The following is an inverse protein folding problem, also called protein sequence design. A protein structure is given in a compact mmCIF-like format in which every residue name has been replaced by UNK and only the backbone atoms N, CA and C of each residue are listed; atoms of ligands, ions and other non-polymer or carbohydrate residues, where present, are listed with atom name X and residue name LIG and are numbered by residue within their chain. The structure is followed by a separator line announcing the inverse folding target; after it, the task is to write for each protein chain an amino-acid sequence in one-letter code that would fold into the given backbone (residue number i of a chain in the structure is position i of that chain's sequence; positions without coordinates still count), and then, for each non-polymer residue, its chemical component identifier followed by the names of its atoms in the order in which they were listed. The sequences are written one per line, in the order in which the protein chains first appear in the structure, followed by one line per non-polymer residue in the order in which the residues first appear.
data_IF_100607714637
#
_entry.id   IF_100607714637
#
_cell.length_a   1.000
_cell.length_b   1.000
_cell.length_c   1.000
_cell.angle_alpha   90.00
_cell.angle_beta   90.00
_cell.angle_gamma   90.00
#
_symmetry.space_group_name_H-M   'P 1'
#
loop_
_entity.id
_entity.type
_entity.pdbx_description
1 polymer ?
#
# COMPACT_ATOMS: atom_id res chain seq x y z
N UNK A 1 10.41 7.65 -9.80
CA UNK A 1 9.22 6.62 -9.13
C UNK A 1 8.36 7.60 -8.62
N UNK A 2 7.74 7.79 -8.50
CA UNK A 2 6.91 8.38 -7.45
C UNK A 2 7.27 8.13 -5.71
N UNK A 3 7.39 8.63 -4.81
CA UNK A 3 7.70 7.94 -3.68
C UNK A 3 5.96 7.94 -3.18
N UNK A 4 6.18 6.40 -2.94
CA UNK A 4 4.98 5.70 -2.29
C UNK A 4 4.51 6.44 -1.20
N UNK A 5 5.56 7.12 -0.51
CA UNK A 5 5.04 7.75 1.08
C UNK A 5 4.35 9.35 0.45
N UNK A 6 4.13 9.62 -0.67
CA UNK A 6 3.46 10.74 -0.62
C UNK A 6 2.00 10.99 -1.54
N UNK A 7 1.49 9.37 -1.37
CA UNK A 7 0.06 9.28 -2.05
C UNK A 7 -0.51 8.55 -0.87
N UNK A 8 -0.45 8.38 0.28
CA UNK A 8 -1.32 7.88 1.27
C UNK A 8 -1.63 9.20 2.31
N UNK A 9 -2.98 9.47 2.03
CA UNK A 9 -3.48 10.65 2.88
C UNK A 9 -3.25 10.33 4.74
N UNK A 10 -2.51 9.61 5.27
CA UNK A 10 -2.75 8.90 6.60
C UNK A 10 -0.90 8.53 6.62
N UNK A 11 -0.93 7.92 7.98
CA UNK A 11 0.23 7.76 8.50
C UNK A 11 0.61 6.14 7.92
N UNK A 12 1.85 5.56 7.30
CA UNK A 12 2.27 4.64 6.92
C UNK A 12 2.71 4.18 8.17
N UNK A 13 1.67 2.76 8.56
CA UNK A 13 2.34 1.86 10.43
C UNK A 13 3.03 0.03 9.61
N UNK A 14 2.34 -0.20 8.56
CA UNK A 14 3.43 -1.24 8.27
C UNK A 14 3.11 -1.74 6.72
N UNK A 15 4.07 -2.18 6.62
CA UNK A 15 4.51 -2.48 4.82
C UNK A 15 4.72 -3.92 4.52
N UNK A 16 4.51 -5.00 3.45
CA UNK A 16 4.96 -6.07 3.66
C UNK A 16 4.93 -6.29 1.93
N UNK A 17 6.07 -7.14 1.40
CA UNK A 17 5.94 -7.51 0.55
C UNK A 17 5.70 -9.20 0.10
N UNK A 18 4.16 -9.21 -0.95
CA UNK A 18 3.78 -10.04 -1.00
C UNK A 18 3.85 -10.81 -2.55
N UNK A 19 4.21 -11.92 -2.64
CA UNK A 19 4.47 -12.65 -3.72
C UNK A 19 3.14 -13.76 -4.41
N UNK A 20 2.16 -12.92 -4.93
CA UNK A 20 1.10 -13.80 -5.52
C UNK A 20 0.82 -13.74 -6.84
N UNK A 21 0.67 -15.15 -7.04
CA UNK A 21 0.18 -15.63 -8.67
C UNK A 21 1.34 -15.01 -9.78
N UNK A 22 2.82 -15.23 -8.79
CA UNK A 22 4.19 -14.70 -9.47
C UNK A 22 3.96 -13.36 -9.71
N UNK A 23 3.52 -12.36 -9.55
CA UNK A 23 3.27 -11.20 -9.17
C UNK A 23 3.85 -10.47 -7.71
N UNK A 24 4.59 -9.67 -7.63
CA UNK A 24 5.33 -8.85 -6.24
C UNK A 24 4.10 -7.64 -6.29
N UNK A 25 3.91 -7.50 -4.81
CA UNK A 25 2.97 -6.40 -4.73
C UNK A 25 3.12 -5.71 -3.34
N UNK A 26 3.11 -4.46 -2.83
CA UNK A 26 3.36 -4.43 -1.67
C UNK A 26 2.17 -3.96 -1.23
N UNK A 27 1.91 -4.98 0.02
CA UNK A 27 0.68 -4.40 1.22
C UNK A 27 0.94 -3.20 2.35
N UNK A 28 0.51 -2.79 1.87
CA UNK A 28 0.71 -0.91 2.81
C UNK A 28 -0.57 -0.55 3.77
N UNK A 29 0.00 -0.96 5.30
CA UNK A 29 -1.37 -0.50 5.78
C UNK A 29 -1.38 0.69 6.40
N UNK A 30 -2.23 1.88 6.15
CA UNK A 30 -2.19 2.86 6.77
C UNK A 30 -3.32 3.28 7.81
N UNK A 31 -3.10 4.19 8.79
CA UNK A 31 -3.32 4.61 9.65
C UNK A 31 -4.43 6.28 9.29
N UNK A 32 -5.34 5.95 8.89
CA UNK A 32 -6.40 7.37 8.62
C UNK A 32 -6.38 8.50 9.26
N UNK A 33 -6.21 9.48 8.72
CA UNK A 33 -6.99 10.17 10.06
C UNK A 33 -7.76 10.38 10.97
N UNK A 34 -8.88 9.51 10.74
CA UNK A 34 -10.10 9.28 11.50
C UNK A 34 -9.76 7.98 11.72
N UNK A 35 -8.71 7.30 12.32
CA UNK A 35 -8.07 6.58 13.20
C UNK A 35 -8.47 5.36 12.62
N UNK A 36 -9.05 5.04 11.45
CA UNK A 36 -9.00 3.64 10.54
C UNK A 36 -7.92 3.18 9.41
N UNK A 37 -7.48 2.16 9.99
CA UNK A 37 -6.41 0.96 9.23
C UNK A 37 -7.18 0.82 7.86
N UNK A 38 -6.30 1.00 6.79
CA UNK A 38 -6.66 0.51 5.65
C UNK A 38 -5.27 -0.15 5.05
N UNK A 39 -5.42 -1.05 4.57
CA UNK A 39 -4.55 -1.52 3.72
C UNK A 39 -4.36 -1.50 1.93
N UNK A 40 -3.64 -0.57 1.28
CA UNK A 40 -2.99 -0.51 0.13
C UNK A 40 -2.13 -1.52 -0.45
N UNK A 41 -2.70 -2.06 -1.87
CA UNK A 41 -1.98 -2.42 -2.46
C UNK A 41 -0.99 -2.43 -3.91
N UNK A 42 -0.41 -2.17 -4.01
CA UNK A 42 0.34 -1.74 -5.26
C UNK A 42 1.11 -2.71 -5.72
N UNK A 43 1.84 -2.67 -6.89
CA UNK A 43 2.56 -3.31 -8.15
C UNK A 43 3.92 -3.72 -7.99
N UNK A 44 4.86 -3.89 -7.30
CA UNK A 44 5.84 -3.81 -6.54
C UNK A 44 7.15 -3.48 -8.10
N UNK A 45 6.70 -3.87 -8.98
CA UNK A 45 7.90 -3.43 -10.03
C UNK A 45 7.23 -1.75 -10.54
N UNK A 46 5.81 -1.67 -10.31
CA UNK A 46 5.65 -0.39 -11.19
C UNK A 46 5.46 0.78 -10.51
N UNK A 47 5.00 0.62 -9.31
CA UNK A 47 4.02 1.37 -7.66
C UNK A 47 2.88 1.77 -8.02
N UNK A 48 2.27 0.68 -9.54
CA UNK A 48 0.91 1.05 -9.34
C UNK A 48 -0.32 1.09 -8.68
N UNK A 49 -0.95 1.57 -8.25
CA UNK A 49 -1.97 0.94 -6.98
C UNK A 49 -3.35 -0.21 -8.02
N UNK A 50 -3.51 -1.16 -7.23
CA UNK A 50 -3.87 -2.11 -7.31
C UNK A 50 -5.55 -1.81 -6.95
N UNK A 51 -5.65 -1.81 -5.48
CA UNK A 51 -6.82 -1.41 -4.71
C UNK A 51 -6.68 -1.33 -3.70
N UNK A 52 -7.67 -1.10 -2.54
CA UNK A 52 -7.48 -0.93 -1.02
C UNK A 52 -8.71 -1.75 -0.17
N UNK A 53 -8.12 -1.91 0.89
CA UNK A 53 -9.19 -2.61 1.81
C UNK A 53 -9.19 -2.19 3.29
N UNK A 54 -10.61 -2.55 4.12
CA UNK A 54 -10.82 -1.81 5.26
C UNK A 54 -9.68 -2.92 6.18
#
# INVERSE_FOLDING_TARGET
MPDISTRTGGEMIDAQLLSVRGFLVYAIKVLNPGGKVTTEYYYAQSGIFIGSEP
#
